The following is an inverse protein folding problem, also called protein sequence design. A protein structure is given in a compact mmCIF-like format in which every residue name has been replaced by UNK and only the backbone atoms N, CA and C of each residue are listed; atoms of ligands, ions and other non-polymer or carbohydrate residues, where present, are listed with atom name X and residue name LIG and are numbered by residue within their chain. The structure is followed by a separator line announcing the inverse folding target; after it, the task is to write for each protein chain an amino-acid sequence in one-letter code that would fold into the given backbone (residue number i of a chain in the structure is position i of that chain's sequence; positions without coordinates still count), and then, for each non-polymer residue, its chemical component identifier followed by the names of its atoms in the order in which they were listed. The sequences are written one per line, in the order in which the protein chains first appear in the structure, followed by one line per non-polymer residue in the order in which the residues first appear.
data_IF_820139734174
#
_entry.id   IF_820139734174
#
_cell.length_a   1.000
_cell.length_b   1.000
_cell.length_c   1.000
_cell.angle_alpha   90.00
_cell.angle_beta   90.00
_cell.angle_gamma   90.00
#
_symmetry.space_group_name_H-M   'P 1'
#
loop_
_entity.id
_entity.type
_entity.pdbx_description
1 polymer ?
#
# COMPACT_ATOMS: atom_id res chain seq x y z
N UNK A 1 22.10 -14.72 -7.38
CA UNK A 1 21.09 -15.11 -6.09
C UNK A 1 20.47 -13.95 -5.61
N UNK A 2 19.60 -13.30 -6.66
CA UNK A 2 19.01 -11.82 -6.06
C UNK A 2 17.30 -11.81 -6.17
N UNK A 3 16.72 -13.22 -6.71
CA UNK A 3 15.32 -13.53 -7.16
C UNK A 3 14.36 -13.87 -5.94
N UNK A 4 14.79 -14.02 -4.95
CA UNK A 4 13.73 -14.23 -4.08
C UNK A 4 13.56 -13.26 -2.95
N UNK A 5 14.41 -12.39 -2.51
CA UNK A 5 14.09 -10.88 -1.89
C UNK A 5 13.14 -9.97 -2.43
N UNK A 6 13.24 -9.77 -3.25
CA UNK A 6 12.17 -8.43 -4.31
C UNK A 6 10.98 -9.52 -4.55
N UNK A 7 10.71 -10.73 -4.30
CA UNK A 7 9.60 -11.30 -4.55
C UNK A 7 8.47 -10.70 -3.46
N UNK A 8 9.17 -11.09 -1.96
CA UNK A 8 7.94 -11.12 -1.11
C UNK A 8 7.41 -9.17 -1.15
N UNK A 9 8.47 -8.21 -1.14
CA UNK A 9 8.48 -6.71 -1.35
C UNK A 9 7.15 -6.74 -2.13
N UNK A 10 7.66 -7.23 -3.33
CA UNK A 10 6.40 -6.99 -5.09
C UNK A 10 5.24 -7.84 -4.27
N UNK A 11 5.25 -9.07 -3.78
CA UNK A 11 3.76 -9.48 -3.67
C UNK A 11 3.01 -8.64 -2.83
N UNK A 12 3.40 -7.99 -1.51
CA UNK A 12 2.54 -7.38 -0.74
C UNK A 12 2.30 -6.23 -1.22
N UNK A 13 3.35 -5.27 -1.86
CA UNK A 13 2.74 -4.05 -3.14
C UNK A 13 1.43 -4.78 -3.89
N UNK A 14 1.86 -5.65 -5.02
CA UNK A 14 0.43 -5.64 -5.40
C UNK A 14 -0.50 -6.27 -4.86
N UNK A 15 -0.51 -7.35 -3.68
CA UNK A 15 -1.79 -7.39 -2.89
C UNK A 15 -2.48 -5.81 -2.50
N UNK A 16 -2.08 -5.23 -1.89
CA UNK A 16 -2.14 -3.78 -1.40
C UNK A 16 -2.63 -3.19 -2.71
N UNK A 17 -1.99 -2.93 -3.82
CA UNK A 17 -2.96 -2.74 -4.59
C UNK A 17 -3.55 -3.24 -5.08
N UNK A 18 -4.50 -4.40 -5.50
CA UNK A 18 -5.47 -5.24 -5.65
C UNK A 18 -6.72 -5.08 -4.59
N UNK A 19 -6.76 -4.91 -3.17
CA UNK A 19 -7.32 -4.60 -2.37
C UNK A 19 -7.67 -2.99 -2.77
N UNK A 20 -6.87 -2.43 -2.88
CA UNK A 20 -7.03 -0.50 -3.42
C UNK A 20 -8.51 -0.57 -4.40
N UNK A 21 -8.10 -1.44 -5.39
CA UNK A 21 -9.11 -1.42 -6.69
C UNK A 21 -10.36 -1.91 -6.42
N UNK A 22 -10.62 -2.76 -5.63
CA UNK A 22 -11.21 -3.77 -4.49
C UNK A 22 -12.29 -2.67 -4.17
N UNK A 23 -11.23 -1.61 -3.39
CA UNK A 23 -12.54 -1.00 -2.09
C UNK A 23 -12.93 0.08 -3.24
N UNK A 24 -12.22 0.46 -4.30
CA UNK A 24 -12.70 1.69 -5.16
C UNK A 24 -13.95 1.14 -5.82
N UNK A 25 -14.75 0.03 -6.05
CA UNK A 25 -15.91 -1.16 -6.40
C UNK A 25 -16.76 -0.98 -5.29
N UNK A 26 -16.05 -1.14 -4.06
CA UNK A 26 -16.99 -1.76 -3.06
C UNK A 26 -17.97 0.04 -1.97
N UNK A 27 -18.82 -0.42 -1.01
CA UNK A 27 -19.30 0.23 -0.31
C UNK A 27 -19.58 0.43 0.77
N UNK A 28 -19.61 1.61 1.50
CA UNK A 28 -20.26 1.26 2.90
C UNK A 28 -18.53 0.54 3.94
N UNK A 29 -18.88 -0.29 4.80
CA UNK A 29 -17.93 -0.51 5.82
C UNK A 29 -16.83 -2.02 4.82
N UNK A 30 -17.28 -1.96 4.09
CA UNK A 30 -16.41 -3.44 3.50
C UNK A 30 -15.62 -2.61 2.30
N UNK A 31 -16.02 -1.33 1.96
CA UNK A 31 -14.90 -0.16 1.52
C UNK A 31 -13.62 0.14 2.46
N UNK A 32 -14.17 0.47 3.35
CA UNK A 32 -12.98 1.09 4.46
C UNK A 32 -12.08 -0.34 4.99
N UNK A 33 -12.79 -1.32 4.97
CA UNK A 33 -11.92 -2.48 5.56
C UNK A 33 -11.14 -3.15 4.91
N UNK A 34 -11.54 -3.13 2.93
CA UNK A 34 -10.24 -3.06 1.93
C UNK A 34 -9.21 -1.88 1.98
N UNK A 35 -9.18 -0.92 2.26
CA UNK A 35 -8.43 0.36 2.83
C UNK A 35 -7.49 0.18 3.82
N UNK A 36 -8.17 -0.18 4.72
CA UNK A 36 -7.20 -0.33 5.89
C UNK A 36 -6.25 -1.72 5.65
N UNK A 37 -7.06 -2.53 5.46
CA UNK A 37 -6.02 -4.29 4.61
C UNK A 37 -5.01 -3.43 3.22
N UNK A 38 -5.54 -3.07 2.64
CA UNK A 38 -4.62 -2.24 1.65
C UNK A 38 -3.23 -1.38 2.34
N UNK A 39 -3.49 -0.23 2.74
CA UNK A 39 -2.46 0.15 3.45
C UNK A 39 -1.76 -0.82 4.45
N UNK A 40 -1.78 -1.67 5.12
CA UNK A 40 -1.16 -3.10 6.02
C UNK A 40 -0.28 -3.62 5.37
N UNK A 41 -0.76 -4.28 3.38
CA UNK A 41 0.29 -4.45 2.84
C UNK A 41 0.86 -3.55 2.16
N UNK A 42 0.93 -2.55 1.68
CA UNK A 42 1.47 -1.25 1.22
C UNK A 42 2.82 -0.82 2.50
N UNK A 43 2.31 -0.66 3.59
CA UNK A 43 3.23 -0.25 4.82
C UNK A 43 4.69 -1.82 4.46
N UNK A 44 4.03 -2.98 4.58
CA UNK A 44 4.53 -4.37 4.84
C UNK A 44 5.72 -4.18 3.49
N UNK A 45 5.35 -3.62 2.29
CA UNK A 45 5.83 -3.65 1.18
C UNK A 45 7.37 -2.85 1.74
N UNK A 46 7.04 -1.46 2.08
CA UNK A 46 7.36 -0.41 2.24
C UNK A 46 8.91 -0.87 3.45
N UNK A 47 8.84 -1.65 4.42
CA UNK A 47 9.40 -1.71 5.17
C UNK A 47 10.49 -2.96 4.68
N UNK A 48 9.79 -3.70 3.75
CA UNK A 48 11.21 -4.38 3.06
C UNK A 48 11.87 -4.14 2.24
N UNK A 49 11.38 -3.22 1.21
CA UNK A 49 12.16 -2.48 0.45
C UNK A 49 13.19 -1.73 1.04
N UNK A 50 12.70 -0.94 2.05
CA UNK A 50 13.55 0.07 2.70
C UNK A 50 14.67 -1.04 3.61
N UNK A 51 14.45 -2.01 3.99
CA UNK A 51 16.09 -3.00 5.04
C UNK A 51 16.36 -3.69 3.77
N UNK A 52 15.75 -3.88 2.71
CA UNK A 52 16.74 -4.91 1.62
C UNK A 52 17.82 -3.56 1.43
N UNK A 53 17.03 -2.09 0.60
CA UNK A 53 18.35 -1.10 0.37
C UNK A 53 19.43 -0.23 1.81
N UNK A 54 19.08 -1.15 2.83
CA UNK A 54 20.23 -0.67 3.88
C UNK A 54 21.63 -2.06 3.30
N UNK A 55 20.64 -3.09 2.66
CA UNK A 55 21.76 -4.29 2.77
C UNK A 55 22.79 -3.98 1.63
N UNK A 56 22.19 -3.03 0.14
CA UNK A 56 22.72 -2.96 -1.10
C UNK A 56 23.34 -1.76 -1.55
N UNK A 57 24.16 -1.84 -2.29
CA UNK A 57 25.06 -0.28 -2.86
C UNK A 57 24.73 0.02 -4.06
N UNK A 58 25.31 1.09 -4.40
CA UNK A 58 24.89 1.63 -5.97
C UNK A 58 23.50 1.44 -6.35
N UNK A 59 23.52 0.93 -7.95
CA UNK A 59 22.22 1.13 -8.62
C UNK A 59 21.26 -0.02 -8.07
N UNK A 60 21.58 -1.05 -7.43
CA UNK A 60 20.47 -1.71 -6.30
C UNK A 60 19.90 -1.27 -5.43
N UNK A 61 20.86 -0.29 -4.74
CA UNK A 61 19.85 0.20 -3.55
C UNK A 61 18.96 1.13 -3.68
N UNK A 62 19.15 2.03 -5.42
CA UNK A 62 18.67 3.42 -5.60
C UNK A 62 17.62 2.74 -6.10
N UNK A 63 17.55 1.34 -6.61
CA UNK A 63 16.18 0.70 -7.68
C UNK A 63 15.30 0.43 -6.86
N UNK A 64 16.16 -0.19 -5.09
CA UNK A 64 15.13 -0.49 -4.16
C UNK A 64 14.04 0.62 -3.62
N UNK A 65 15.10 1.86 -3.46
CA UNK A 65 14.54 3.05 -2.78
C UNK A 65 13.41 3.45 -3.98
N UNK A 66 13.72 3.77 -4.89
CA UNK A 66 12.52 4.01 -5.86
C UNK A 66 11.48 3.40 -5.98
N UNK A 67 11.69 1.73 -5.90
CA UNK A 67 9.92 0.81 -5.71
C UNK A 67 8.98 1.31 -4.30
N UNK A 68 10.39 1.57 -3.08
CA UNK A 68 10.02 2.32 -1.73
C UNK A 68 8.52 3.32 -2.04
N UNK A 69 9.60 4.20 -2.98
CA UNK A 69 8.84 5.57 -2.92
C UNK A 69 7.36 5.82 -3.86
N UNK A 70 7.49 4.82 -4.71
CA UNK A 70 6.32 4.21 -5.58
C UNK A 70 5.44 3.49 -4.83
N UNK A 71 5.75 2.84 -3.89
CA UNK A 71 4.36 2.29 -3.02
C UNK A 71 3.99 3.12 -1.69
N UNK A 72 5.09 4.03 -1.30
CA UNK A 72 4.38 5.41 -0.56
C UNK A 72 3.68 5.69 -1.10
N UNK A 73 4.00 6.29 -2.45
CA UNK A 73 2.73 7.32 -3.11
C UNK A 73 1.26 6.75 -3.06
N UNK A 74 1.29 4.77 -3.48
CA UNK A 74 0.16 4.90 -3.41
C UNK A 74 -0.50 4.29 -2.32
N UNK A 75 0.48 4.07 -1.54
CA UNK A 75 -0.43 4.32 -0.24
C UNK A 75 -0.94 5.67 0.48
N UNK A 76 -0.33 6.94 0.02
CA UNK A 76 -0.73 7.74 0.34
C UNK A 76 -2.49 8.44 -0.19
N UNK A 77 -2.71 7.93 -1.66
CA UNK A 77 -3.79 7.97 -2.52
C UNK A 77 -4.75 6.62 -1.44
N UNK A 78 -4.22 5.59 -1.06
CA UNK A 78 -5.43 4.91 -0.49
C UNK A 78 -5.51 5.75 1.27
N UNK A 79 -4.59 5.81 1.42
CA UNK A 79 -5.45 6.65 2.99
C UNK A 79 -6.37 8.40 2.62
N UNK A 80 -6.31 8.52 1.67
CA UNK A 80 -6.96 9.87 1.17
C UNK A 80 -8.40 9.32 0.90
N UNK A 81 -8.10 8.22 -0.25
CA UNK A 81 -9.43 7.83 -0.47
C UNK A 81 -10.25 7.14 0.83
N UNK A 82 -9.60 6.67 1.52
CA UNK A 82 -9.95 5.98 3.15
C UNK A 82 -10.70 7.16 3.73
N UNK A 83 -10.03 8.08 3.92
CA UNK A 83 -11.05 9.32 5.00
C UNK A 83 -11.80 10.05 3.89
N UNK A 84 -12.11 10.26 2.95
CA UNK A 84 -13.02 10.49 2.08
C UNK A 84 -13.98 9.34 2.28
N UNK A 85 -13.87 8.15 2.53
CA UNK A 85 -14.73 7.08 2.95
C UNK A 85 -14.92 7.14 4.55
N UNK A 86 -14.79 7.41 5.43
CA UNK A 86 -14.91 7.48 6.67
C UNK A 86 -15.60 8.86 6.45
N UNK A 87 -15.52 9.81 5.90
CA UNK A 87 -16.38 11.41 6.33
C UNK A 87 -17.26 11.28 5.50
N UNK A 88 -17.67 10.11 4.48
CA UNK A 88 -19.04 9.74 3.91
C UNK A 88 -20.10 9.23 4.90
N UNK A 89 -19.44 8.18 5.50
CA UNK A 89 -20.24 7.59 6.37
C UNK A 89 -20.51 8.04 7.91
N UNK A 90 -20.34 8.95 8.25
CA UNK A 90 -20.16 9.80 9.45
C UNK A 90 -21.47 10.62 8.86
N UNK A 91 -21.46 11.28 7.93
CA UNK A 91 -22.50 12.43 7.76
C UNK A 91 -23.98 11.50 7.04
N UNK A 92 -24.01 9.86 6.78
CA UNK A 92 -25.40 9.30 6.56
C UNK A 92 -25.67 8.91 7.99
N UNK A 93 -24.71 9.05 9.11
CA UNK A 93 -25.48 8.81 10.26
C UNK A 93 -25.98 9.12 11.23
N UNK A 94 -25.88 11.09 10.73
CA UNK A 94 -26.47 11.93 11.39
C UNK A 94 -28.00 12.76 10.63
N UNK A 95 -28.43 11.63 9.53
CA UNK A 95 -29.57 12.25 8.70
C UNK A 95 -30.78 11.63 9.54
#
# INVERSE_FOLDING_TARGET
MSDAIHSSADEYAKYGYVLNKRAVTSSGQEKIDLYKQAIKYLNKALELYLKDAETKNGSEKLLLIGNGRMVEANKLSVIANLYVAEAKKTSREES
#
